data_IF_238281985309
#
_entry.id   IF_238281985309
#
_cell.length_a   1.000
_cell.length_b   1.000
_cell.length_c   1.000
_cell.angle_alpha   90.00
_cell.angle_beta   90.00
_cell.angle_gamma   90.00
#
_symmetry.space_group_name_H-M   'P 1'
#
loop_
_entity.id
_entity.type
_entity.pdbx_description
1 polymer ?
#
# COMPACT_ATOMS: atom_id res chain seq x y z
N UNK A 1 -2.92 1.55 6.33
CA UNK A 1 -2.99 2.52 5.47
C UNK A 1 -3.81 3.92 5.68
N UNK A 2 -3.94 5.00 5.52
CA UNK A 2 -4.34 6.44 6.12
C UNK A 2 -4.60 7.14 4.76
N UNK A 3 -5.92 7.42 5.15
CA UNK A 3 -6.73 8.43 3.58
C UNK A 3 -7.59 9.00 4.16
N UNK A 4 -8.03 10.43 4.09
CA UNK A 4 -8.99 11.43 4.53
C UNK A 4 -9.06 10.91 6.14
N UNK A 5 -8.30 11.17 6.50
CA UNK A 5 -8.09 10.13 8.23
C UNK A 5 -8.31 9.43 9.05
N UNK A 6 -9.02 8.12 7.83
CA UNK A 6 -9.31 6.83 8.11
C UNK A 6 -8.48 5.66 8.06
N UNK A 7 -7.96 5.10 9.03
CA UNK A 7 -7.27 4.29 9.46
C UNK A 7 -7.79 2.71 8.55
N UNK A 8 -7.27 2.39 7.54
CA UNK A 8 -7.87 0.61 6.54
C UNK A 8 -6.57 -0.12 6.68
N UNK A 9 -6.99 -1.26 6.88
CA UNK A 9 -5.98 -2.43 6.76
C UNK A 9 -5.55 -2.66 5.36
N UNK A 10 -4.56 -3.10 5.27
CA UNK A 10 -4.05 -3.42 3.85
C UNK A 10 -4.10 -5.03 3.62
N UNK A 11 -4.73 -5.46 2.87
CA UNK A 11 -4.35 -7.10 3.25
C UNK A 11 -3.90 -7.59 1.78
N UNK A 12 -3.50 -6.91 0.81
CA UNK A 12 -2.91 -7.56 -0.35
C UNK A 12 -2.13 -6.22 -0.86
N UNK A 13 -0.53 -6.17 -1.20
CA UNK A 13 0.25 -5.50 -1.93
C UNK A 13 1.00 -5.75 -3.08
N UNK A 14 1.07 -4.75 -4.12
CA UNK A 14 2.19 -5.02 -5.50
C UNK A 14 2.80 -3.37 -5.98
N UNK A 15 4.10 -3.64 -6.66
CA UNK A 15 4.29 -3.11 -6.78
C UNK A 15 3.49 -2.00 -7.28
N UNK A 16 2.33 -2.04 -8.12
CA UNK A 16 1.80 -1.27 -9.16
C UNK A 16 0.43 -0.62 -7.95
N UNK A 17 -0.16 -1.47 -6.67
CA UNK A 17 -0.90 -1.42 -6.34
C UNK A 17 -1.35 -2.00 -5.33
N UNK A 18 -2.68 -1.63 -4.05
CA UNK A 18 -2.60 -2.59 -3.03
C UNK A 18 -4.16 -2.94 -2.90
N UNK A 19 -4.63 -4.09 -2.15
CA UNK A 19 -6.20 -3.94 -1.35
C UNK A 19 -6.45 -3.55 -0.08
N UNK A 20 -7.34 -3.18 0.47
CA UNK A 20 -7.36 -3.00 1.58
C UNK A 20 -9.03 -3.54 1.85
N UNK A 21 -9.17 -3.87 2.88
CA UNK A 21 -10.77 -3.92 4.01
C UNK A 21 -11.49 -2.92 3.28
N UNK A 22 -12.93 -2.98 2.85
CA UNK A 22 -13.92 -2.38 2.44
C UNK A 22 -13.97 -1.53 3.90
N UNK A 23 -14.36 -0.13 3.76
CA UNK A 23 -14.37 0.86 4.71
C UNK A 23 -15.63 1.16 4.22
N UNK A 24 -16.32 1.83 5.65
CA UNK A 24 -17.97 1.92 5.80
C UNK A 24 -18.62 2.74 5.05
N UNK A 25 -17.64 3.55 3.95
CA UNK A 25 -17.95 4.41 3.33
C UNK A 25 -17.73 3.87 1.66
N UNK A 26 -18.40 4.49 0.55
CA UNK A 26 -18.47 4.15 -0.63
C UNK A 26 -17.47 4.75 -1.15
N UNK A 27 -16.67 3.60 -2.19
CA UNK A 27 -15.34 4.07 -2.89
C UNK A 27 -15.74 3.82 -4.27
N UNK A 28 -15.99 4.62 -4.75
CA UNK A 28 -16.27 3.73 -6.60
C UNK A 28 -15.22 3.91 -7.13
N UNK A 29 -15.02 3.28 -8.31
CA UNK A 29 -14.55 2.74 -9.27
C UNK A 29 -13.58 4.21 -9.84
N UNK A 30 -12.20 4.80 -10.28
CA UNK A 30 -12.44 5.76 -11.10
C UNK A 30 -11.73 6.86 -9.84
N UNK A 31 -12.52 7.23 -8.69
CA UNK A 31 -11.79 7.71 -7.38
C UNK A 31 -10.43 7.84 -7.28
N UNK A 32 -10.28 9.09 -7.01
CA UNK A 32 -8.43 9.49 -6.66
C UNK A 32 -8.36 9.89 -5.65
N UNK A 33 -7.28 9.45 -4.91
CA UNK A 33 -7.27 10.01 -3.37
C UNK A 33 -5.71 9.91 -2.72
N UNK A 34 -5.48 10.64 -1.92
CA UNK A 34 -3.87 10.70 -1.09
C UNK A 34 -3.80 9.90 -0.46
N UNK A 35 -2.91 9.23 0.70
CA UNK A 35 -3.44 8.13 1.35
C UNK A 35 -1.31 8.12 1.66
N UNK A 36 -1.68 7.73 3.26
CA UNK A 36 -0.27 7.20 3.78
C UNK A 36 0.26 6.14 4.12
N UNK A 37 0.96 5.53 3.65
CA UNK A 37 1.30 3.71 3.48
C UNK A 37 2.52 3.58 4.97
N UNK A 38 2.00 3.13 6.04
CA UNK A 38 3.13 2.89 7.05
C UNK A 38 3.27 1.34 6.96
N UNK A 39 4.61 0.86 6.72
CA UNK A 39 5.01 -0.69 7.20
C UNK A 39 4.46 -1.05 8.95
N UNK A 40 4.21 -1.89 8.95
CA UNK A 40 4.08 -2.21 10.83
C UNK A 40 5.39 -3.01 11.03
N UNK A 41 5.81 -3.10 10.47
CA UNK A 41 7.48 -4.56 10.50
C UNK A 41 8.68 -3.61 10.60
N UNK A 42 9.27 -2.44 10.61
CA UNK A 42 10.06 -1.31 10.23
C UNK A 42 10.21 -0.58 11.36
N UNK A 43 11.38 -0.60 12.02
CA UNK A 43 11.74 0.26 13.02
C UNK A 43 12.93 1.41 12.62
N UNK A 44 12.72 2.75 12.53
CA UNK A 44 11.60 3.38 12.51
C UNK A 44 10.82 2.87 11.08
N UNK A 45 9.61 3.02 11.57
CA UNK A 45 8.33 2.69 10.17
C UNK A 45 8.24 3.72 9.40
N UNK A 46 8.74 3.65 7.98
CA UNK A 46 8.85 4.44 7.38
C UNK A 46 7.27 4.93 6.41
N UNK A 47 7.19 6.21 6.82
CA UNK A 47 5.91 6.68 6.13
C UNK A 47 6.32 7.49 4.33
N UNK A 48 5.51 6.55 3.99
CA UNK A 48 5.34 7.13 2.28
C UNK A 48 4.12 7.58 2.12
N UNK A 49 4.22 8.23 1.12
CA UNK A 49 2.48 9.39 1.16
C UNK A 49 2.79 9.30 -0.39
N UNK A 50 1.23 9.11 -1.00
CA UNK A 50 0.68 8.17 -2.71
C UNK A 50 -0.47 8.68 -2.93
N UNK A 51 -0.86 8.69 -4.20
CA UNK A 51 -1.68 9.16 -5.11
C UNK A 51 -1.89 7.52 -5.80
N UNK A 52 -3.66 7.39 -5.18
CA UNK A 52 -4.03 5.88 -5.69
C UNK A 52 -5.39 6.43 -6.09
N UNK A 53 -5.34 5.70 -7.66
CA UNK A 53 -6.92 5.57 -7.91
C UNK A 53 -7.91 4.06 -7.61
N UNK A 54 -9.14 4.22 -7.47
CA UNK A 54 -9.84 2.90 -7.32
C UNK A 54 -10.15 2.09 -8.24
N UNK A 55 -9.62 0.85 -8.56
CA UNK A 55 -9.87 0.14 -9.52
C UNK A 55 -10.83 -1.06 -9.49
N UNK A 56 -11.19 -1.10 -8.30
CA UNK A 56 -12.30 -2.69 -7.94
C UNK A 56 -12.97 -1.89 -6.89
N UNK A 57 -14.28 -2.24 -6.26
CA UNK A 57 -14.81 -2.23 -5.15
C UNK A 57 -15.78 -3.32 -4.82
N UNK A 58 -15.08 -4.56 -3.68
CA UNK A 58 -16.50 -5.29 -4.12
C UNK A 58 -16.72 -5.27 -2.48
N UNK A 59 -17.44 -6.49 -1.55
CA UNK A 59 -17.96 -6.26 -0.62
C UNK A 59 -16.98 -6.34 0.36
N UNK A 60 -16.16 -7.26 0.57
CA UNK A 60 -14.98 -7.02 1.32
C UNK A 60 -13.61 -6.74 1.35
N UNK A 61 -13.36 -6.13 -0.47
CA UNK A 61 -12.12 -5.30 -0.32
C UNK A 61 -12.37 -3.89 -1.14
N UNK A 62 -11.31 -2.97 -1.28
CA UNK A 62 -11.24 -2.28 -2.07
C UNK A 62 -9.66 -2.33 -2.99
N UNK A 63 -9.91 -2.15 -4.27
CA UNK A 63 -8.20 -2.36 -4.90
C UNK A 63 -7.58 -1.11 -5.50
N UNK A 64 -6.46 -0.45 -5.24
CA UNK A 64 -6.44 0.95 -5.86
C UNK A 64 -5.12 0.42 -6.63
N UNK A 65 -4.77 1.61 -7.60
CA UNK A 65 -3.81 1.80 -8.02
C UNK A 65 -2.89 2.76 -7.64
N UNK A 66 -1.62 2.53 -7.68
CA UNK A 66 -0.84 4.11 -7.72
C UNK A 66 -0.48 4.79 -8.82
N UNK A 67 -0.89 5.93 -8.28
CA UNK A 67 -1.03 6.90 -9.55
C UNK A 67 0.92 7.57 -9.60
N UNK A 68 1.44 7.48 -10.51
CA UNK A 68 2.93 8.03 -10.65
C UNK A 68 3.99 8.40 -9.00
N UNK A 69 4.00 6.51 -8.64
CA UNK A 69 4.34 6.15 -7.00
C UNK A 69 5.38 7.17 -6.95
N UNK A 70 5.52 7.69 -5.72
CA UNK A 70 7.11 8.53 -5.35
C UNK A 70 8.49 7.24 -5.31
N UNK A 71 8.91 7.53 -5.44
CA UNK A 71 10.58 7.12 -4.99
C UNK A 71 10.13 6.69 -3.67
N UNK A 72 9.80 7.23 -2.35
CA UNK A 72 9.95 6.74 -1.01
C UNK A 72 8.71 5.94 -1.27
N UNK A 73 7.59 5.59 -2.10
CA UNK A 73 6.48 4.81 -1.83
C UNK A 73 7.26 3.23 -2.40
N UNK A 74 7.80 3.71 -3.92
CA UNK A 74 8.22 2.36 -4.03
C UNK A 74 9.42 1.90 -3.09
N UNK A 75 10.29 2.08 -2.42
CA UNK A 75 10.64 2.25 -1.42
C UNK A 75 10.58 1.21 -0.47
N UNK A 76 9.31 1.33 0.17
CA UNK A 76 8.38 0.98 0.97
C UNK A 76 7.77 -0.69 0.70
N UNK A 77 7.00 -0.15 -0.39
CA UNK A 77 6.48 -1.36 -1.06
C UNK A 77 7.60 -2.72 -1.20
N UNK A 78 8.49 -2.19 -2.40
CA UNK A 78 9.32 -3.07 -2.75
C UNK A 78 10.10 -3.74 -1.56
N UNK A 79 10.55 -2.71 -1.09
CA UNK A 79 11.33 -3.51 0.83
C UNK A 79 10.29 -4.65 0.84
N UNK A 80 9.00 -4.20 1.38
CA UNK A 80 7.96 -5.39 1.85
C UNK A 80 7.92 -6.22 0.93
N UNK A 81 7.98 -6.31 -0.65
CA UNK A 81 7.56 -7.71 -0.91
C UNK A 81 8.54 -8.35 -1.00
N UNK A 82 10.43 -7.73 -1.32
CA UNK A 82 11.36 -8.09 -0.96
C UNK A 82 11.41 -8.84 0.09
N UNK A 83 10.91 -8.71 1.31
CA UNK A 83 11.03 -9.34 2.86
C UNK A 83 9.86 -10.69 2.71
N UNK A 84 9.16 -10.53 1.99
CA UNK A 84 8.36 -11.48 1.64
C UNK A 84 8.35 -12.73 1.32
N UNK A 85 9.19 -12.29 -0.43
CA UNK A 85 9.45 -13.06 -1.23
C UNK A 85 11.18 -14.04 -0.59
N UNK A 86 11.57 -13.16 0.43
CA UNK A 86 12.95 -13.44 0.72
C UNK A 86 12.76 -13.71 2.30
N UNK A 87 12.73 -14.82 2.93
CA UNK A 87 12.92 -14.96 4.27
C UNK A 87 14.06 -14.98 4.28
N UNK A 88 14.93 -13.59 4.75
CA UNK A 88 16.00 -13.69 4.51
C UNK A 88 16.39 -12.72 3.49
N UNK A 89 16.35 -11.22 3.22
CA UNK A 89 16.27 -10.83 2.54
C UNK A 89 18.56 -10.96 2.60
N UNK A 90 19.32 -11.59 1.20
CA UNK A 90 20.54 -11.82 0.85
C UNK A 90 21.02 -10.32 0.30
N UNK A 91 20.85 -8.83 0.55
CA UNK A 91 21.66 -8.02 0.15
C UNK A 91 23.18 -8.14 0.98
N UNK A 92 23.53 -9.38 0.27
CA UNK A 92 24.84 -9.52 0.90
C UNK A 92 25.09 -10.73 2.23
N UNK A 93 25.02 -11.71 1.97
CA UNK A 93 25.77 -12.63 2.68
C UNK A 93 26.22 -13.94 2.00
N UNK A 94 27.98 -13.91 1.85
CA UNK A 94 28.40 -15.02 1.00
C UNK A 94 28.47 -16.04 2.22
#
# INVERSE_FOLDING_TARGET
MVFENNLVEVVDISVGGLKFKRPPFDLAPGRRFSFELRSAYEDPNPLAKGIAVVRASKEDWVAIEFVRPTFSLMKVVGRHIGRLLVGRSHLFRH
#
